data_IF_400286639712
#
_entry.id   IF_400286639712
#
_cell.length_a   1.000
_cell.length_b   1.000
_cell.length_c   1.000
_cell.angle_alpha   90.00
_cell.angle_beta   90.00
_cell.angle_gamma   90.00
#
_symmetry.space_group_name_H-M   'P 1'
#
loop_
_entity.id
_entity.type
_entity.pdbx_description
1 polymer ?
#
# COMPACT_ATOMS: atom_id res chain seq x y z
N UNK A 1 4.75 9.30 -16.98
CA UNK A 1 4.88 8.93 -16.40
C UNK A 1 4.18 9.38 -15.14
N UNK A 2 3.45 8.35 -14.19
CA UNK A 2 2.37 8.96 -13.16
C UNK A 2 3.83 9.07 -11.55
N UNK A 3 3.31 9.67 -10.76
CA UNK A 3 3.91 9.92 -9.98
C UNK A 3 3.55 8.87 -8.74
N UNK A 4 4.36 8.44 -7.65
CA UNK A 4 4.04 7.82 -6.51
C UNK A 4 2.94 8.80 -5.68
N UNK A 5 3.00 10.15 -5.91
CA UNK A 5 1.80 10.84 -5.08
C UNK A 5 0.60 11.01 -5.69
N UNK A 6 0.42 10.79 -6.98
CA UNK A 6 -0.75 10.57 -7.49
C UNK A 6 -1.20 9.24 -7.35
N UNK A 7 -0.47 8.23 -7.67
CA UNK A 7 -0.77 6.60 -7.16
C UNK A 7 -1.69 6.88 -5.75
N UNK A 8 -1.05 7.17 -5.26
CA UNK A 8 -1.39 6.97 -3.30
C UNK A 8 -2.84 8.14 -3.05
N UNK A 9 -2.71 9.02 -3.88
CA UNK A 9 -3.77 10.07 -3.91
C UNK A 9 -4.96 9.41 -4.97
N UNK A 10 -5.19 9.17 -5.65
CA UNK A 10 -6.03 8.31 -6.58
C UNK A 10 -6.27 7.23 -6.12
N UNK A 11 -5.56 6.28 -5.67
CA UNK A 11 -6.04 4.53 -4.42
C UNK A 11 -6.66 5.22 -3.22
N UNK A 12 -6.34 6.07 -2.66
CA UNK A 12 -7.37 6.47 -1.55
C UNK A 12 -8.75 7.46 -1.74
N UNK A 13 -8.59 8.06 -2.80
CA UNK A 13 -9.59 8.40 -3.60
C UNK A 13 -10.85 7.36 -4.03
N UNK A 14 -10.68 5.87 -4.29
CA UNK A 14 -11.10 5.09 -4.54
C UNK A 14 -11.73 4.40 -3.49
N UNK A 15 -11.20 4.54 -2.13
CA UNK A 15 -11.85 3.74 -1.05
C UNK A 15 -13.51 3.70 -0.78
N UNK A 16 -14.20 2.43 -0.59
CA UNK A 16 -15.29 2.33 -0.73
C UNK A 16 -15.80 1.91 -1.81
N UNK A 17 -15.18 2.13 -2.91
CA UNK A 17 -15.95 1.76 -4.61
C UNK A 17 -16.00 0.37 -4.82
N UNK A 18 -16.68 0.18 -5.38
CA UNK A 18 -17.30 -1.19 -5.69
C UNK A 18 -16.24 -2.05 -6.30
N UNK A 19 -16.16 -3.18 -6.30
CA UNK A 19 -15.07 -4.17 -7.40
C UNK A 19 -15.79 -4.50 -8.62
N UNK A 20 -15.54 -4.49 -9.62
CA UNK A 20 -15.97 -5.15 -10.97
C UNK A 20 -14.66 -5.70 -11.65
N UNK A 21 -15.11 -6.97 -11.96
CA UNK A 21 -13.64 -7.90 -12.48
C UNK A 21 -13.62 -7.39 -13.80
N UNK A 22 -12.60 -7.04 -14.53
CA UNK A 22 -12.12 -6.40 -15.49
C UNK A 22 -12.24 -5.06 -15.98
N UNK A 23 -12.92 -4.40 -14.43
CA UNK A 23 -12.61 -2.53 -14.37
C UNK A 23 -11.57 -2.21 -14.42
N UNK A 24 -11.22 -0.77 -14.65
CA UNK A 24 -10.20 -0.03 -14.01
C UNK A 24 -9.91 1.95 -14.09
N UNK A 25 -11.45 2.13 -13.63
CA UNK A 25 -11.78 3.10 -12.86
C UNK A 25 -13.09 3.73 -13.90
N UNK A 26 -13.60 2.89 -15.16
CA UNK A 26 -14.96 3.07 -15.49
C UNK A 26 -16.16 3.71 -14.97
N UNK A 27 -17.15 4.58 -15.05
CA UNK A 27 -18.09 4.45 -14.19
C UNK A 27 -19.30 3.13 -14.23
N UNK A 28 -19.61 2.77 -13.21
CA UNK A 28 -20.48 1.47 -13.49
C UNK A 28 -21.89 2.17 -14.21
N UNK A 29 -22.71 1.52 -15.20
CA UNK A 29 -23.87 1.42 -15.48
C UNK A 29 -23.95 0.12 -16.42
N UNK A 30 -25.63 0.10 -17.01
CA UNK A 30 -26.22 -1.01 -17.78
C UNK A 30 -24.95 -1.41 -18.67
N UNK A 31 -25.06 -0.78 -19.46
CA UNK A 31 -23.38 -1.11 -20.76
C UNK A 31 -22.11 -1.79 -20.33
N UNK A 32 -21.62 -1.03 -19.50
CA UNK A 32 -20.77 -1.95 -19.18
C UNK A 32 -20.56 -2.94 -18.63
N UNK A 33 -21.71 -3.02 -17.08
CA UNK A 33 -22.23 -4.16 -16.88
C UNK A 33 -22.29 -5.57 -18.00
N UNK A 34 -23.10 -5.27 -18.86
CA UNK A 34 -23.62 -6.15 -19.84
C UNK A 34 -22.59 -6.59 -20.52
N UNK A 35 -21.68 -5.71 -21.24
CA UNK A 35 -19.62 -6.06 -21.46
C UNK A 35 -19.42 -6.96 -20.82
N UNK A 36 -19.00 -6.78 -19.48
CA UNK A 36 -18.31 -7.53 -18.38
C UNK A 36 -18.88 -8.85 -18.03
N UNK A 37 -20.46 -8.78 -18.00
CA UNK A 37 -20.84 -10.06 -18.28
C UNK A 37 -20.80 -11.11 -19.02
N UNK A 38 -20.90 -10.53 -20.26
CA UNK A 38 -20.52 -11.51 -21.37
C UNK A 38 -19.30 -11.59 -21.45
N UNK A 39 -18.12 -11.13 -21.05
CA UNK A 39 -16.73 -11.25 -21.07
C UNK A 39 -16.39 -12.26 -20.40
N UNK A 40 -16.70 -11.99 -18.79
CA UNK A 40 -16.63 -12.78 -17.78
C UNK A 40 -17.94 -13.16 -16.77
N UNK A 41 -18.62 -13.99 -17.45
CA UNK A 41 -20.18 -14.18 -16.76
C UNK A 41 -19.71 -15.38 -15.43
N UNK A 42 -18.67 -16.05 -15.15
CA UNK A 42 -18.60 -16.62 -13.39
C UNK A 42 -18.39 -15.54 -12.79
N UNK A 43 -17.96 -13.74 -13.26
CA UNK A 43 -17.50 -13.06 -12.00
C UNK A 43 -19.24 -12.19 -11.87
N UNK A 44 -20.32 -12.50 -12.68
CA UNK A 44 -21.35 -11.22 -12.72
C UNK A 44 -22.61 -12.35 -12.38
N UNK A 45 -22.40 -13.36 -11.64
CA UNK A 45 -23.74 -13.89 -10.95
C UNK A 45 -24.26 -13.29 -10.14
N UNK A 46 -24.07 -13.25 -8.90
CA UNK A 46 -24.67 -13.41 -7.85
C UNK A 46 -25.18 -12.32 -6.79
N UNK A 47 -24.41 -10.92 -7.51
CA UNK A 47 -25.18 -9.69 -6.89
C UNK A 47 -25.60 -8.79 -7.77
N UNK A 48 -26.41 -7.83 -6.85
CA UNK A 48 -27.63 -6.93 -7.92
C UNK A 48 -26.50 -5.54 -8.05
N UNK A 49 -25.90 -5.82 -9.06
CA UNK A 49 -24.85 -4.37 -9.44
C UNK A 49 -25.44 -3.11 -9.74
N UNK A 50 -26.94 -3.08 -9.99
CA UNK A 50 -27.52 -1.79 -10.49
C UNK A 50 -27.31 -0.40 -9.57
N UNK A 51 -27.54 -1.61 -7.94
CA UNK A 51 -27.13 -0.70 -6.91
C UNK A 51 -25.73 0.11 -7.10
N UNK A 52 -24.85 -0.25 -8.14
CA UNK A 52 -23.40 0.08 -7.92
C UNK A 52 -23.67 1.05 -8.91
N UNK A 53 -24.48 1.46 -9.92
CA UNK A 53 -24.05 2.48 -11.36
C UNK A 53 -24.40 3.96 -10.84
N UNK A 54 -23.41 4.83 -11.27
CA UNK A 54 -22.63 5.78 -11.45
C UNK A 54 -21.71 6.15 -10.48
N UNK A 55 -20.59 4.44 -9.94
CA UNK A 55 -20.43 4.74 -9.13
C UNK A 55 -18.74 4.43 -10.09
N UNK A 56 -17.49 4.41 -9.44
CA UNK A 56 -16.48 4.17 -10.90
C UNK A 56 -16.02 2.77 -9.61
N UNK A 57 -15.89 1.88 -10.70
CA UNK A 57 -15.48 0.25 -10.44
C UNK A 57 -14.44 0.30 -10.92
N UNK A 58 -13.41 -1.06 -10.00
CA UNK A 58 -12.13 -1.06 -10.23
C UNK A 58 -11.83 -3.06 -9.63
N UNK A 59 -11.54 -4.36 -10.34
CA UNK A 59 -10.80 -4.77 -10.43
C UNK A 59 -9.44 -4.82 -9.42
N UNK A 60 -8.53 -5.57 -9.20
CA UNK A 60 -7.31 -5.38 -8.60
C UNK A 60 -6.14 -4.62 -9.24
N UNK A 61 -6.11 -5.47 -10.53
CA UNK A 61 -5.20 -4.42 -11.32
C UNK A 61 -5.50 -3.11 -12.05
N UNK A 62 -6.91 -3.05 -11.98
CA UNK A 62 -7.61 -1.90 -12.74
C UNK A 62 -7.54 -0.98 -11.89
N UNK A 63 -7.43 -0.89 -10.50
CA UNK A 63 -7.27 0.13 -9.62
C UNK A 63 -6.15 0.62 -9.61
N UNK A 64 -4.82 0.04 -10.12
CA UNK A 64 -3.75 0.60 -10.44
C UNK A 64 -3.86 1.11 -12.07
N UNK A 65 -4.34 0.68 -12.78
CA UNK A 65 -4.46 1.15 -14.17
C UNK A 65 -5.32 1.89 -14.22
N UNK A 66 -6.58 2.42 -13.08
CA UNK A 66 -6.57 3.13 -12.63
C UNK A 66 -6.15 4.86 -12.80
N UNK A 67 -5.49 4.46 -11.42
CA UNK A 67 -4.30 5.77 -11.39
C UNK A 67 -3.20 6.15 -12.63
N UNK A 68 -2.84 5.27 -13.55
CA UNK A 68 -2.21 5.80 -14.77
C UNK A 68 -3.10 5.94 -15.65
N UNK A 69 -4.27 5.88 -15.67
CA UNK A 69 -4.63 6.21 -17.21
C UNK A 69 -6.19 7.40 -16.92
N UNK A 70 -6.32 7.52 -15.63
CA UNK A 70 -7.01 9.06 -15.66
C UNK A 70 -5.66 9.82 -15.27
N UNK A 71 -6.45 11.41 -15.60
CA UNK A 71 -6.70 12.70 -15.24
C UNK A 71 -6.54 13.13 -13.96
N UNK A 72 -7.79 12.94 -13.23
CA UNK A 72 -8.20 12.99 -12.20
C UNK A 72 -8.89 11.93 -11.57
N UNK A 73 -8.86 12.10 -10.39
CA UNK A 73 -9.83 10.84 -9.34
C UNK A 73 -10.43 10.51 -10.10
N UNK A 74 -11.75 11.13 -10.19
CA UNK A 74 -12.95 10.79 -10.62
C UNK A 74 -12.99 11.11 -12.39
N UNK A 75 -12.04 11.33 -12.99
CA UNK A 75 -11.63 11.40 -14.57
C UNK A 75 -12.08 10.08 -15.41
N UNK A 76 -12.37 9.64 -16.36
CA UNK A 76 -12.38 8.50 -17.49
C UNK A 76 -11.43 8.33 -17.55
N UNK A 77 -10.72 6.93 -17.61
CA UNK A 77 -9.53 5.93 -17.79
C UNK A 77 -9.68 6.47 -18.97
N UNK A 78 -8.28 6.98 -19.72
CA UNK A 78 -7.69 6.47 -20.53
C UNK A 78 -6.70 5.44 -21.76
N UNK A 79 -7.83 4.52 -22.04
CA UNK A 79 -7.20 2.88 -22.28
C UNK A 79 -6.04 2.97 -23.04
N UNK A 80 -4.80 2.20 -22.57
CA UNK A 80 -3.51 1.96 -22.95
C UNK A 80 -3.28 0.25 -23.04
N UNK A 81 -3.49 -0.05 -24.08
CA UNK A 81 -3.48 -1.44 -24.43
C UNK A 81 -1.93 -2.11 -23.74
N UNK A 82 -0.51 -1.07 -24.37
CA UNK A 82 0.56 -1.01 -23.95
C UNK A 82 0.87 -1.16 -22.02
N UNK A 83 0.36 -1.31 -21.49
CA UNK A 83 0.06 -0.69 -19.80
C UNK A 83 -0.85 -1.64 -19.34
N UNK A 84 -1.53 -2.30 -20.02
CA UNK A 84 -2.70 -3.35 -19.46
C UNK A 84 -2.12 -4.68 -19.05
N UNK A 85 -1.86 -4.31 -17.66
CA UNK A 85 -0.93 -5.82 -17.21
C UNK A 85 -2.08 -6.26 -15.87
N UNK A 86 -2.54 -7.23 -15.49
CA UNK A 86 -2.65 -8.20 -14.71
C UNK A 86 -2.00 -8.43 -13.84
N UNK A 87 -2.21 -8.89 -12.40
CA UNK A 87 -1.27 -8.57 -10.94
C UNK A 87 -0.21 -9.37 -11.13
N UNK A 88 0.21 -9.97 -12.04
CA UNK A 88 1.47 -11.22 -12.65
C UNK A 88 2.55 -10.65 -13.15
N UNK A 89 1.43 -9.89 -14.17
CA UNK A 89 2.08 -9.13 -15.43
C UNK A 89 3.22 -7.34 -14.77
N UNK A 90 2.15 -7.12 -13.73
CA UNK A 90 3.13 -6.16 -12.88
C UNK A 90 4.03 -6.58 -12.19
N UNK A 91 3.83 -7.51 -11.58
CA UNK A 91 5.60 -8.48 -10.94
C UNK A 91 6.26 -8.60 -11.60
N UNK A 92 5.83 -9.61 -12.96
CA UNK A 92 7.30 -9.92 -13.67
C UNK A 92 7.98 -8.69 -14.13
N UNK A 93 7.05 -7.32 -14.64
CA UNK A 93 7.77 -6.38 -15.23
C UNK A 93 8.42 -5.35 -13.53
N UNK A 94 7.94 -5.58 -12.82
CA UNK A 94 8.37 -4.63 -11.59
C UNK A 94 10.06 -4.30 -11.66
N UNK A 95 10.55 -3.13 -11.80
CA UNK A 95 12.00 -3.17 -11.65
C UNK A 95 13.23 -3.21 -10.54
N UNK A 96 12.14 -3.82 -9.14
CA UNK A 96 13.00 -4.57 -8.45
C UNK A 96 11.61 -4.76 -7.94
N UNK A 97 12.22 -6.30 -7.61
CA UNK A 97 11.00 -7.14 -6.43
C UNK A 97 11.72 -8.04 -5.37
N UNK A 98 10.44 -8.57 -4.73
CA UNK A 98 11.05 -9.61 -3.93
C UNK A 98 9.67 -10.38 -3.32
N UNK A 99 10.22 -11.03 -2.03
CA UNK A 99 9.44 -11.78 -1.21
C UNK A 99 8.82 -10.54 -0.47
N UNK A 100 7.89 -11.00 0.32
CA UNK A 100 7.60 -9.93 1.79
C UNK A 100 8.33 -9.55 2.61
N UNK A 101 9.22 -10.53 3.10
CA UNK A 101 10.10 -10.47 4.16
C UNK A 101 11.64 -9.51 4.00
N UNK A 102 11.53 -8.86 2.62
CA UNK A 102 12.36 -8.12 2.39
C UNK A 102 11.60 -7.01 1.52
N UNK A 103 10.46 -6.41 2.11
CA UNK A 103 9.66 -5.66 1.80
C UNK A 103 10.62 -4.29 1.89
N UNK A 104 10.98 -2.74 1.53
CA UNK A 104 11.48 -1.67 1.54
C UNK A 104 10.34 -1.13 2.43
N UNK A 105 9.52 -1.20 2.51
CA UNK A 105 8.57 -0.06 3.51
C UNK A 105 8.64 1.27 2.77
N UNK A 106 8.34 1.47 1.59
CA UNK A 106 8.32 3.01 0.48
C UNK A 106 7.15 2.50 0.49
N UNK A 107 6.22 3.76 0.86
CA UNK A 107 4.89 4.40 -0.22
C UNK A 107 5.02 4.23 -1.39
N UNK A 108 3.62 3.40 -1.86
CA UNK A 108 3.37 3.13 -3.99
C UNK A 108 3.84 2.40 -3.75
N UNK A 109 4.84 0.94 -3.17
CA UNK A 109 5.16 -0.15 -3.37
C UNK A 109 4.20 -0.67 -3.28
N UNK A 110 3.98 -1.83 -4.83
CA UNK A 110 2.97 -2.38 -4.70
C UNK A 110 2.92 -3.97 -4.37
N UNK A 111 2.31 -4.28 -3.93
CA UNK A 111 2.26 -5.75 -2.69
C UNK A 111 1.21 -6.74 -3.56
N UNK A 112 1.75 -7.95 -3.51
CA UNK A 112 0.87 -9.38 -4.07
C UNK A 112 0.98 -10.15 -3.56
N UNK A 113 -0.21 -11.21 -3.63
CA UNK A 113 -0.78 -12.41 -3.45
C UNK A 113 -0.69 -13.45 -4.47
N UNK A 114 -0.52 -14.65 -3.90
CA UNK A 114 -0.36 -15.63 -4.95
C UNK A 114 0.66 -16.39 -4.85
N UNK A 115 1.23 -17.25 -6.09
CA UNK A 115 2.49 -18.35 -5.59
C UNK A 115 3.69 -17.57 -6.41
N UNK A 116 4.53 -18.23 -6.70
CA UNK A 116 6.02 -17.92 -6.90
C UNK A 116 5.79 -18.25 -8.16
N UNK A 117 4.99 -18.74 -9.41
CA UNK A 117 4.39 -19.01 -10.72
C UNK A 117 3.60 -17.76 -10.76
N UNK A 118 2.43 -17.43 -10.37
CA UNK A 118 1.16 -16.64 -11.09
C UNK A 118 1.11 -15.52 -9.62
N UNK A 119 1.43 -14.51 -9.51
CA UNK A 119 0.45 -13.55 -9.08
C UNK A 119 -0.78 -13.20 -9.06
N UNK A 120 -1.81 -13.51 -7.90
CA UNK A 120 -3.18 -13.48 -8.48
C UNK A 120 -3.59 -12.34 -8.15
N UNK A 121 -3.15 -11.57 -6.99
CA UNK A 121 -3.54 -10.25 -6.19
C UNK A 121 -3.02 -9.14 -6.09
N UNK A 122 -2.99 -7.74 -6.09
CA UNK A 122 -2.58 -6.75 -6.21
C UNK A 122 -3.12 -5.42 -5.38
N UNK A 123 -2.26 -5.37 -4.51
CA UNK A 123 -2.23 -3.80 -3.78
C UNK A 123 -1.28 -3.01 -3.51
N UNK A 124 -1.72 -1.77 -3.23
CA UNK A 124 -0.83 -0.40 -3.51
C UNK A 124 -0.19 -0.01 -1.56
N UNK A 125 0.82 -0.01 -1.47
CA UNK A 125 1.36 0.56 -0.41
C UNK A 125 1.02 1.79 0.15
N UNK A 126 0.56 2.16 0.88
CA UNK A 126 0.46 3.66 1.28
C UNK A 126 1.13 4.07 2.35
N UNK A 127 2.24 3.58 3.40
CA UNK A 127 2.49 3.62 4.11
C UNK A 127 1.79 3.29 5.67
N UNK A 128 2.44 3.51 6.63
CA UNK A 128 2.15 2.97 8.15
C UNK A 128 1.52 1.28 8.27
N UNK A 129 2.27 0.71 7.70
CA UNK A 129 1.77 -0.96 7.61
C UNK A 129 0.80 -0.78 6.36
N UNK A 130 -0.26 0.14 5.76
CA UNK A 130 -1.55 0.02 5.35
C UNK A 130 -1.39 0.24 3.72
N UNK A 131 -2.69 -0.73 3.27
CA UNK A 131 -2.58 -1.68 1.85
C UNK A 131 -3.76 -0.99 1.21
N UNK A 132 -4.26 -0.21 0.53
CA UNK A 132 -5.32 -0.06 -0.33
C UNK A 132 -5.41 -1.32 -1.46
N UNK A 133 -6.19 -1.84 -1.17
CA UNK A 133 -6.56 -3.12 -2.34
C UNK A 133 -8.09 -3.03 -3.12
N UNK A 134 -8.65 -3.42 -4.37
CA UNK A 134 -9.80 -3.76 -4.99
C UNK A 134 -9.77 -5.32 -4.59
N UNK A 135 -10.64 -5.52 -3.44
CA UNK A 135 -10.25 -7.26 -2.25
C UNK A 135 -11.00 -8.21 -3.44
N UNK A 136 -12.63 -7.80 -4.06
CA UNK A 136 -13.65 -8.07 -4.27
C UNK A 136 -14.88 -7.87 -4.48
N UNK A 137 -15.60 -8.51 -5.03
CA UNK A 137 -17.22 -7.78 -5.20
C UNK A 137 -17.78 -7.59 -3.44
N UNK A 138 -17.57 -8.41 -2.62
CA UNK A 138 -18.70 -8.61 -1.27
C UNK A 138 -17.62 -7.15 -0.64
N UNK A 139 -16.31 -6.50 -0.69
CA UNK A 139 -15.59 -6.15 0.01
C UNK A 139 -15.57 -4.56 -0.83
N UNK A 140 -15.20 -4.30 -2.30
CA UNK A 140 -14.92 -3.39 -3.19
C UNK A 140 -13.63 -2.93 -3.01
N UNK A 141 -13.60 -1.81 -2.90
CA UNK A 141 -12.11 -0.82 -2.68
C UNK A 141 -11.67 -0.37 -1.09
N UNK A 142 -10.65 -1.26 -0.69
CA UNK A 142 -10.66 -1.23 0.83
C UNK A 142 -9.13 -1.17 1.34
N UNK A 143 -8.83 -0.72 2.59
CA UNK A 143 -7.52 -0.55 3.14
C UNK A 143 -7.49 -1.94 4.23
N UNK A 144 -6.48 -2.50 4.21
CA UNK A 144 -5.99 -3.68 4.49
C UNK A 144 -4.49 -3.82 5.05
N UNK A 145 -4.14 -4.31 6.16
CA UNK A 145 -2.70 -4.20 6.67
C UNK A 145 -1.55 -5.16 5.49
N UNK A 146 -0.53 -4.51 6.07
CA UNK A 146 0.72 -5.13 5.21
C UNK A 146 0.99 -6.66 5.60
N UNK A 147 0.72 -7.02 6.97
CA UNK A 147 0.58 -8.24 7.56
C UNK A 147 -0.41 -9.58 7.39
N UNK A 148 -1.77 -8.45 6.19
CA UNK A 148 -2.59 -9.40 5.37
C UNK A 148 -2.34 -10.28 4.74
N UNK A 149 -1.60 -11.14 5.03
CA UNK A 149 -1.06 -12.81 3.81
C UNK A 149 -0.40 -12.15 2.53
N UNK A 150 -0.24 -10.41 2.62
CA UNK A 150 0.47 -10.73 1.30
C UNK A 150 2.04 -10.81 1.53
N UNK A 151 2.66 -11.61 -0.07
CA UNK A 151 3.74 -12.62 -0.42
C UNK A 151 5.41 -12.49 -0.19
N UNK A 152 4.37 -10.94 -1.85
CA UNK A 152 5.74 -10.52 -2.39
C UNK A 152 5.26 -9.31 -2.46
N UNK A 153 6.60 -8.02 -3.11
CA UNK A 153 6.53 -6.75 -3.18
C UNK A 153 7.08 -6.46 -4.71
N UNK A 154 6.87 -5.13 -5.12
CA UNK A 154 7.53 -4.78 -6.54
C UNK A 154 7.55 -3.62 -6.89
N UNK A 155 8.40 -2.78 -7.54
CA UNK A 155 8.46 -1.51 -7.71
C UNK A 155 7.93 -1.07 -9.35
N UNK A 156 6.75 -0.49 -9.45
CA UNK A 156 6.43 -0.11 -10.61
C UNK A 156 6.85 0.81 -11.85
N UNK A 157 7.16 -0.54 -12.60
CA UNK A 157 7.59 0.05 -13.82
C UNK A 157 7.20 1.25 -14.52
N UNK A 158 5.69 1.57 -14.74
CA UNK A 158 4.99 2.66 -14.95
C UNK A 158 5.14 3.52 -14.02
N UNK A 159 5.28 3.71 -12.63
CA UNK A 159 4.83 5.03 -11.84
C UNK A 159 6.36 5.62 -11.62
N UNK A 160 6.56 6.47 -11.89
CA UNK A 160 7.59 7.65 -11.23
C UNK A 160 7.79 7.69 -9.93
N UNK A 161 9.12 6.84 -9.44
CA UNK A 161 9.35 7.16 -7.81
C UNK A 161 10.11 8.16 -7.39
N UNK A 162 11.06 9.07 -8.78
CA UNK A 162 11.95 9.91 -8.20
C UNK A 162 10.81 10.94 -7.50
N UNK A 163 11.86 12.02 -6.15
CA UNK A 163 10.78 12.67 -5.51
C UNK A 163 10.93 12.07 -4.43
N UNK A 164 10.28 10.58 -4.12
CA UNK A 164 10.82 9.92 -3.36
C UNK A 164 11.85 9.29 -2.51
N UNK A 165 12.89 10.22 -2.46
CA UNK A 165 13.99 10.15 -1.29
C UNK A 165 13.45 9.38 -0.24
N UNK A 166 13.38 8.08 0.51
CA UNK A 166 13.16 7.49 0.93
C UNK A 166 12.38 8.31 2.57
N UNK A 167 11.33 8.43 2.09
CA UNK A 167 10.31 8.94 3.41
C UNK A 167 10.32 7.83 4.59
N UNK A 168 11.84 8.44 5.00
CA UNK A 168 11.06 7.53 6.43
C UNK A 168 9.70 7.86 7.17
N UNK A 169 9.06 6.78 7.85
CA UNK A 169 7.66 7.38 7.96
C UNK A 169 7.12 8.12 8.21
N UNK A 170 6.37 8.85 7.24
CA UNK A 170 5.73 10.53 7.42
C UNK A 170 5.41 10.32 9.04
N UNK A 171 5.97 11.31 9.70
CA UNK A 171 5.91 11.50 10.96
C UNK A 171 4.11 12.52 10.99
N UNK A 172 3.32 11.74 11.88
CA UNK A 172 2.09 12.19 12.26
C UNK A 172 2.50 13.71 12.09
N UNK A 173 1.55 14.91 12.61
CA UNK A 173 1.28 15.95 12.67
C UNK A 173 2.31 16.20 14.11
N UNK A 174 3.45 16.90 14.06
CA UNK A 174 3.98 17.10 14.85
C UNK A 174 3.18 18.06 16.20
N UNK A 175 3.02 17.39 17.03
CA UNK A 175 3.10 18.14 18.33
C UNK A 175 4.23 18.91 18.89
N UNK A 176 3.95 20.07 19.32
CA UNK A 176 5.38 21.19 19.59
C UNK A 176 6.53 20.28 20.06
N UNK A 177 7.40 20.33 19.64
CA UNK A 177 8.99 20.04 19.70
C UNK A 177 9.32 19.81 21.34
N UNK A 178 9.16 18.68 22.12
CA UNK A 178 9.72 18.02 23.27
C UNK A 178 11.89 18.11 23.04
N UNK A 179 12.14 18.84 23.46
CA UNK A 179 13.49 19.00 23.48
C UNK A 179 13.96 16.86 23.17
N UNK A 180 14.76 17.11 22.77
CA UNK A 180 15.44 15.85 22.66
C UNK A 180 16.79 15.87 24.14
N UNK A 181 16.59 14.67 24.64
CA UNK A 181 17.94 14.45 25.79
C UNK A 181 18.81 14.76 25.34
N UNK A 182 20.08 15.28 26.14
CA UNK A 182 21.28 15.45 25.66
C UNK A 182 22.21 14.16 25.30
N UNK A 183 22.95 13.95 24.24
CA UNK A 183 23.41 12.66 23.90
C UNK A 183 22.76 11.92 22.87
N UNK A 184 21.57 12.13 22.73
CA UNK A 184 21.05 11.07 22.04
C UNK A 184 19.53 11.60 20.80
N UNK A 185 19.87 11.00 19.77
CA UNK A 185 19.12 11.19 18.21
C UNK A 185 17.72 11.21 17.95
N UNK A 186 17.38 12.23 17.30
CA UNK A 186 15.78 12.09 17.49
C UNK A 186 15.62 10.85 17.11
N UNK A 187 16.04 10.18 15.80
CA UNK A 187 15.85 8.46 15.70
C UNK A 187 16.05 7.91 16.90
N UNK A 188 16.86 7.77 17.50
CA UNK A 188 16.90 6.78 18.74
C UNK A 188 15.70 7.14 19.81
N UNK A 189 15.26 8.39 19.36
CA UNK A 189 13.97 8.74 20.60
C UNK A 189 12.76 7.86 19.90
N UNK A 190 12.28 7.61 18.65
CA UNK A 190 11.48 6.95 17.83
C UNK A 190 11.66 5.93 18.30
N UNK A 191 12.57 5.40 17.80
CA UNK A 191 13.08 4.08 17.94
C UNK A 191 12.81 3.27 19.30
N UNK A 192 12.82 4.38 20.43
CA UNK A 192 12.69 3.90 21.99
C UNK A 192 11.29 4.11 22.37
N UNK A 193 10.53 4.80 21.20
CA UNK A 193 8.65 4.70 21.45
C UNK A 193 8.32 3.85 20.86
N UNK A 194 8.90 3.39 20.01
CA UNK A 194 8.13 1.79 19.07
C UNK A 194 8.81 0.90 19.48
N UNK A 195 9.69 0.77 20.62
CA UNK A 195 9.58 -0.66 21.14
C UNK A 195 8.81 -0.63 22.42
N UNK A 196 8.71 0.48 22.81
CA UNK A 196 7.23 0.95 24.29
C UNK A 196 6.27 0.38 23.15
N UNK A 197 6.01 0.53 22.10
CA UNK A 197 4.83 0.15 21.18
C UNK A 197 4.89 -1.32 20.42
N UNK A 198 5.96 -1.95 20.93
CA UNK A 198 5.83 -3.60 20.51
C UNK A 198 6.70 -3.15 19.24
N UNK A 199 6.49 -2.54 18.70
CA UNK A 199 7.24 -2.65 16.90
C UNK A 199 8.44 -2.96 16.67
N UNK A 200 9.55 -3.50 17.60
CA UNK A 200 11.00 -4.44 17.95
C UNK A 200 10.83 -5.33 18.46
N UNK A 201 9.68 -6.19 18.75
CA UNK A 201 9.15 -7.26 19.80
C UNK A 201 9.91 -7.47 20.64
N UNK A 202 10.35 -7.99 21.77
CA UNK A 202 11.04 -8.27 23.06
C UNK A 202 11.99 -9.33 23.28
N UNK A 203 12.90 -8.68 24.44
CA UNK A 203 14.47 -9.50 24.59
C UNK A 203 15.37 -9.61 23.29
N UNK A 204 15.55 -10.56 22.44
CA UNK A 204 16.69 -11.09 21.80
C UNK A 204 15.51 -10.62 20.23
N UNK A 205 14.62 -10.88 20.42
CA UNK A 205 14.14 -10.48 18.92
C UNK A 205 14.13 -8.90 18.79
N UNK A 206 13.99 -7.68 20.17
CA UNK A 206 14.26 -6.42 20.25
C UNK A 206 15.41 -5.98 19.87
N UNK A 207 16.45 -7.04 20.47
CA UNK A 207 18.13 -6.50 19.96
C UNK A 207 18.31 -6.76 18.54
N UNK A 208 17.97 -7.99 18.36
CA UNK A 208 18.48 -8.31 16.70
C UNK A 208 17.85 -7.01 15.92
N UNK A 209 16.54 -6.66 16.03
CA UNK A 209 15.73 -5.97 15.18
C UNK A 209 15.97 -4.55 15.00
N UNK A 210 16.35 -3.88 16.59
CA UNK A 210 17.01 -2.81 16.15
C UNK A 210 18.45 -2.62 15.57
N UNK A 211 18.98 -3.54 15.97
CA UNK A 211 20.61 -3.91 14.99
C UNK A 211 20.50 -3.83 13.74
N UNK A 212 19.52 -4.41 13.31
CA UNK A 212 19.04 -4.48 11.58
C UNK A 212 18.54 -3.18 11.30
N UNK A 213 17.85 -2.56 12.04
CA UNK A 213 17.44 -1.09 11.63
C UNK A 213 18.74 -0.09 11.98
N UNK A 214 19.58 -0.67 12.13
CA UNK A 214 20.99 0.51 12.26
C UNK A 214 21.26 1.45 13.68
N UNK A 215 20.76 0.88 14.67
CA UNK A 215 20.24 1.48 16.09
C UNK A 215 21.31 0.35 16.82
N UNK A 216 21.84 1.41 17.63
CA UNK A 216 22.55 0.64 18.71
C UNK A 216 21.60 0.24 20.20
N UNK A 217 21.34 -0.66 20.75
CA UNK A 217 20.33 -1.91 21.37
C UNK A 217 20.75 -1.01 22.78
N UNK A 218 21.63 -0.66 23.03
CA UNK A 218 22.01 -0.63 24.53
C UNK A 218 21.28 1.16 24.65
N UNK A 219 21.97 1.75 23.59
CA UNK A 219 21.44 3.22 23.68
C UNK A 219 19.66 3.16 23.62
N UNK A 220 19.45 2.81 23.06
CA UNK A 220 17.77 2.92 22.45
C UNK A 220 17.39 1.90 23.94
N UNK A 221 17.68 1.40 24.25
CA UNK A 221 17.01 0.54 25.76
C UNK A 221 17.05 1.42 26.62
N UNK A 222 18.48 2.03 26.89
CA UNK A 222 18.26 3.24 27.93
C UNK A 222 17.44 4.12 27.43
N UNK A 223 17.08 4.83 26.81
CA UNK A 223 15.88 5.65 25.76
C UNK A 223 14.17 5.52 26.73
N UNK A 224 14.02 3.94 26.30
CA UNK A 224 13.15 3.36 26.75
C UNK A 224 12.88 3.40 28.26
N UNK A 225 13.65 2.49 28.56
CA UNK A 225 13.96 2.85 30.30
C UNK A 225 13.51 4.61 30.84
N UNK A 226 13.91 5.32 30.38
CA UNK A 226 13.98 6.74 30.77
C UNK A 226 12.73 7.17 30.33
N UNK A 227 12.04 6.68 29.35
CA UNK A 227 10.51 6.90 28.59
C UNK A 227 9.86 6.76 30.01
N UNK A 228 9.92 4.80 30.68
CA UNK A 228 8.98 4.54 31.12
C UNK A 228 8.79 5.04 32.79
N UNK A 229 10.04 5.47 32.95
CA UNK A 229 10.30 6.04 34.10
C UNK A 229 10.01 7.70 34.40
N UNK A 230 9.59 8.23 32.93
CA UNK A 230 9.14 9.83 33.03
C UNK A 230 10.33 10.46 32.70
N UNK A 231 11.07 10.27 32.55
CA UNK A 231 12.79 10.76 32.40
C UNK A 231 12.51 11.66 31.26
N UNK A 232 11.85 11.06 30.42
CA UNK A 232 11.93 11.42 28.68
C UNK A 232 10.39 11.78 28.29
N UNK A 233 9.92 12.63 27.78
CA UNK A 233 8.42 13.12 27.61
C UNK A 233 8.27 12.46 26.13
#
# INVERSE_FOLDING_TARGET
MKSVSWLITYVKAQLGRPYWYGCFGQTANAALYNSKKKQYPSQYTATDFSKQYGKKVHDCAGLIKGALWCSSVDGSPAYNANEDYNANRFYLNATSKGPISSFPNVPGMLVFKGTDKNKNHIGVYIGSGKVIEAKGHKYGVVESSISSGWKYWGKCNLINYEGTASQAPAQAPQAPAASTPSGYTSAELQAARDCIKGRYGNGMARRNNLQRAGFNYTRVQNLVNAILRGEVK
#
